data_IF_468387788306
#
_entry.id   IF_468387788306
#
_cell.length_a   1.000
_cell.length_b   1.000
_cell.length_c   1.000
_cell.angle_alpha   90.00
_cell.angle_beta   90.00
_cell.angle_gamma   90.00
#
_symmetry.space_group_name_H-M   'P 1'
#
loop_
_entity.id
_entity.type
_entity.pdbx_description
1 polymer ?
#
# COMPACT_ATOMS: atom_id res chain seq x y z
N UNK A 1 4.92 9.83 9.27
CA UNK A 1 4.17 10.31 10.35
C UNK A 1 3.33 9.24 11.42
N UNK A 2 2.45 8.71 11.40
CA UNK A 2 1.81 7.65 12.51
C UNK A 2 2.41 6.44 12.58
N UNK A 3 4.02 6.31 12.14
CA UNK A 3 4.37 5.58 12.30
C UNK A 3 4.92 4.56 13.77
N UNK A 4 4.78 3.47 14.41
CA UNK A 4 4.35 2.39 15.59
C UNK A 4 3.26 3.50 16.13
N UNK A 5 2.28 3.58 15.78
CA UNK A 5 1.01 4.25 16.40
C UNK A 5 -0.42 2.57 16.65
N UNK A 6 0.57 1.72 18.14
CA UNK A 6 -0.22 0.71 17.85
C UNK A 6 -1.12 0.82 18.77
N UNK A 7 -2.27 2.19 19.71
CA UNK A 7 -2.93 2.27 19.79
C UNK A 7 -4.53 3.28 19.62
N UNK A 8 -4.10 2.90 18.38
CA UNK A 8 -5.35 3.85 17.46
C UNK A 8 -5.71 2.70 17.07
N UNK A 9 -7.16 2.52 17.06
CA UNK A 9 -8.21 1.38 15.85
C UNK A 9 -8.64 2.29 14.86
N UNK A 10 -8.91 3.79 15.49
CA UNK A 10 -9.68 4.63 14.06
C UNK A 10 -8.58 5.86 14.42
N UNK A 11 -8.35 6.32 12.80
CA UNK A 11 -7.29 7.45 12.39
C UNK A 11 -8.23 8.33 11.56
N UNK A 12 -8.35 9.54 11.96
CA UNK A 12 -9.51 10.60 11.30
C UNK A 12 -7.72 11.64 10.37
N UNK A 13 -7.90 11.07 8.98
CA UNK A 13 -6.88 12.21 8.60
C UNK A 13 -7.70 12.83 6.93
N UNK A 14 -9.08 13.20 7.09
CA UNK A 14 -9.97 13.27 6.68
C UNK A 14 -9.42 15.08 5.96
N UNK A 15 -8.77 15.74 7.25
CA UNK A 15 -8.40 17.37 6.94
C UNK A 15 -6.81 17.50 6.42
N UNK A 16 -6.29 16.59 6.11
CA UNK A 16 -4.84 16.51 5.96
C UNK A 16 -4.78 17.03 4.48
N UNK A 17 -4.10 18.41 3.86
CA UNK A 17 -3.67 18.71 2.87
C UNK A 17 -2.44 17.73 2.54
N UNK A 18 -2.58 17.14 1.46
CA UNK A 18 -1.17 15.74 0.72
C UNK A 18 -0.65 16.50 -0.48
N UNK A 19 -1.33 17.62 -1.25
CA UNK A 19 -0.94 18.30 -2.10
C UNK A 19 0.41 18.14 -2.54
N UNK A 20 1.05 18.59 -1.60
CA UNK A 20 2.52 18.97 -1.83
C UNK A 20 3.49 18.07 -1.06
N UNK A 21 2.69 16.87 -0.82
CA UNK A 21 3.55 15.49 -0.25
C UNK A 21 4.69 14.72 -1.44
N UNK A 22 5.87 14.77 -0.80
CA UNK A 22 6.44 14.14 -2.01
C UNK A 22 6.62 12.53 -1.45
N UNK A 23 6.71 12.60 -0.33
CA UNK A 23 7.52 11.30 0.29
C UNK A 23 5.98 10.78 1.42
N UNK A 24 5.58 9.53 1.12
CA UNK A 24 4.41 9.36 2.38
C UNK A 24 5.21 7.73 2.86
N UNK A 25 6.57 7.52 2.75
CA UNK A 25 6.81 6.38 3.17
C UNK A 25 6.76 6.26 4.85
N UNK A 26 6.61 4.80 4.86
CA UNK A 26 6.11 4.55 6.55
C UNK A 26 5.02 5.39 7.40
N UNK A 27 4.56 6.25 6.49
CA UNK A 27 3.06 7.16 7.08
C UNK A 27 2.48 6.30 8.40
N UNK A 28 2.20 5.26 7.94
CA UNK A 28 0.89 4.34 9.02
C UNK A 28 1.80 3.53 9.38
N UNK A 29 3.43 2.62 9.10
CA UNK A 29 3.79 1.73 9.17
C UNK A 29 3.81 0.95 10.45
N UNK A 30 3.28 0.01 11.23
CA UNK A 30 3.19 -0.48 12.24
C UNK A 30 2.02 -0.03 13.59
N UNK A 31 1.06 0.41 12.69
CA UNK A 31 -0.67 0.84 13.40
C UNK A 31 -0.96 -0.59 13.16
N UNK A 32 -0.70 -1.42 14.29
CA UNK A 32 -1.41 -2.66 14.00
C UNK A 32 -2.30 -2.98 14.48
N UNK A 33 -2.60 -1.96 15.03
CA UNK A 33 -4.14 -2.26 15.91
C UNK A 33 -5.43 -1.17 14.92
N UNK A 34 -4.64 -0.46 14.17
CA UNK A 34 -5.65 0.09 13.28
C UNK A 34 -6.81 -0.54 12.27
N UNK A 35 -8.16 -0.14 12.90
CA UNK A 35 -9.05 -1.56 11.73
C UNK A 35 -9.85 -0.09 10.68
N UNK A 36 -9.64 0.64 11.14
CA UNK A 36 -10.74 1.95 10.08
C UNK A 36 -9.36 2.58 9.69
N UNK A 37 -9.16 2.82 8.17
CA UNK A 37 -8.71 4.23 7.82
C UNK A 37 -9.31 4.90 6.40
N UNK A 38 -9.72 5.75 6.25
CA UNK A 38 -10.03 6.36 5.18
C UNK A 38 -8.91 7.32 4.42
N UNK A 39 -8.77 6.79 3.62
CA UNK A 39 -7.10 7.68 2.69
C UNK A 39 -8.09 8.28 1.67
N UNK A 40 -9.27 8.47 1.13
CA UNK A 40 -9.51 8.89 -0.42
C UNK A 40 -9.93 10.17 -0.48
N UNK A 41 -9.43 11.11 0.31
CA UNK A 41 -8.98 12.25 0.52
C UNK A 41 -7.70 12.95 -0.03
N UNK A 42 -6.81 11.90 0.38
CA UNK A 42 -4.90 12.10 -0.03
C UNK A 42 -4.91 12.50 -1.77
N UNK A 43 -4.06 13.82 -2.06
CA UNK A 43 -4.10 13.88 -3.13
C UNK A 43 -2.31 13.37 -3.32
N UNK A 44 -2.01 12.42 -4.16
CA UNK A 44 -0.86 12.00 -3.98
C UNK A 44 0.17 11.72 -5.62
N UNK A 45 -0.47 13.17 -6.54
CA UNK A 45 0.25 13.23 -7.30
C UNK A 45 1.21 13.94 -7.76
N UNK A 46 1.74 14.31 -6.09
CA UNK A 46 3.60 14.66 -6.11
C UNK A 46 4.15 13.58 -5.24
N UNK A 47 3.50 12.60 -5.12
CA UNK A 47 4.33 11.73 -4.04
C UNK A 47 5.22 10.58 -5.24
N UNK A 48 6.80 10.70 -4.83
CA UNK A 48 7.25 9.74 -5.29
C UNK A 48 7.86 8.74 -4.48
N UNK A 49 7.43 8.56 -3.24
CA UNK A 49 8.02 7.54 -2.41
C UNK A 49 6.59 7.05 -1.57
N UNK A 50 6.21 5.75 -1.86
CA UNK A 50 4.99 5.03 -1.08
C UNK A 50 5.65 4.21 -0.08
N UNK A 51 6.91 3.79 -0.02
CA UNK A 51 7.69 2.60 0.44
C UNK A 51 6.84 2.15 1.87
N UNK A 52 6.45 0.89 2.49
CA UNK A 52 6.65 1.07 3.78
C UNK A 52 5.08 1.86 4.55
N UNK A 53 4.13 2.65 3.33
CA UNK A 53 3.12 3.40 3.38
C UNK A 53 2.39 2.73 4.93
N UNK A 54 1.84 1.35 4.73
CA UNK A 54 0.92 0.67 5.38
C UNK A 54 1.72 -0.32 6.22
N UNK A 55 2.69 -0.67 6.21
CA UNK A 55 3.07 -1.84 6.79
C UNK A 55 3.18 -2.76 7.55
N UNK A 56 2.86 -3.25 8.43
CA UNK A 56 2.45 -3.89 9.40
C UNK A 56 1.22 -3.07 9.68
N UNK A 57 0.37 -3.19 9.11
CA UNK A 57 -1.71 -2.49 8.86
C UNK A 57 -2.06 -4.25 9.88
N UNK A 58 -1.82 -4.92 10.25
CA UNK A 58 -2.16 -6.40 10.97
C UNK A 58 -3.83 -6.37 11.05
N UNK A 59 -4.36 -5.60 11.62
CA UNK A 59 -5.61 -5.74 11.62
C UNK A 59 -6.55 -4.49 10.69
N UNK A 60 -5.79 -4.17 9.66
CA UNK A 60 -6.55 -3.06 8.81
C UNK A 60 -7.24 -4.17 7.49
N UNK A 61 -8.53 -4.71 7.64
CA UNK A 61 -9.26 -5.51 6.62
C UNK A 61 -9.75 -4.86 5.15
N UNK A 62 -9.83 -4.12 4.95
CA UNK A 62 -10.15 -3.26 4.01
C UNK A 62 -9.36 -1.63 3.40
N UNK A 63 -8.61 -1.45 2.35
CA UNK A 63 -8.39 -0.18 2.43
C UNK A 63 -8.34 0.32 1.19
N UNK A 64 -9.54 1.36 1.00
CA UNK A 64 -9.51 1.92 -0.39
C UNK A 64 -8.61 2.88 -1.20
N UNK A 65 -7.74 2.36 -1.89
CA UNK A 65 -6.38 3.23 -2.54
C UNK A 65 -7.00 3.60 -3.71
N UNK A 66 -7.82 3.28 -4.57
CA UNK A 66 -8.33 3.56 -6.12
C UNK A 66 -8.31 4.98 -6.22
N UNK A 67 -8.01 5.89 -5.69
CA UNK A 67 -7.99 7.49 -5.74
C UNK A 67 -6.59 7.46 -5.74
N UNK A 68 -5.24 6.70 -5.69
CA UNK A 68 -4.09 7.02 -5.20
C UNK A 68 -3.77 7.54 -6.74
N UNK A 69 -3.36 8.96 -7.21
CA UNK A 69 -2.21 8.63 -8.28
C UNK A 69 -1.08 8.53 -8.25
N UNK A 70 -0.33 7.63 -9.23
CA UNK A 70 0.93 6.95 -9.09
C UNK A 70 1.87 7.10 -9.85
N UNK A 71 1.38 8.37 -10.73
CA UNK A 71 2.35 8.72 -11.95
C UNK A 71 3.78 8.89 -11.34
N UNK A 72 3.88 9.59 -10.65
CA UNK A 72 5.01 10.05 -10.28
C UNK A 72 5.91 9.02 -9.25
N UNK A 73 5.07 7.98 -9.06
CA UNK A 73 6.18 6.54 -7.68
C UNK A 73 7.25 5.93 -8.59
N UNK A 74 8.22 6.24 -7.74
CA UNK A 74 9.50 5.28 -8.04
C UNK A 74 10.08 3.73 -7.30
N UNK A 75 8.75 4.00 -6.00
CA UNK A 75 9.20 3.09 -4.53
C UNK A 75 7.62 2.84 -4.23
N UNK A 76 7.16 1.46 -4.34
CA UNK A 76 6.25 0.88 -3.53
C UNK A 76 6.83 -0.19 -2.63
N UNK A 77 8.01 -0.66 -2.29
CA UNK A 77 8.80 -1.81 -1.84
C UNK A 77 7.27 -1.89 -0.46
N UNK A 78 7.27 -2.66 0.05
CA UNK A 78 6.76 -3.04 1.44
C UNK A 78 5.22 -2.52 1.59
N UNK A 79 4.74 -1.44 0.39
CA UNK A 79 3.62 -1.05 0.60
C UNK A 79 2.80 -1.48 1.39
N UNK A 80 2.10 -2.69 1.31
CA UNK A 80 1.05 -3.57 2.27
C UNK A 80 1.60 -4.91 2.84
N UNK A 81 3.11 -4.85 3.08
CA UNK A 81 4.04 -5.78 3.77
C UNK A 81 3.18 -6.18 5.00
N UNK A 82 3.25 -7.45 5.16
CA UNK A 82 2.39 -7.95 6.65
C UNK A 82 1.01 -7.15 7.04
N UNK A 83 0.20 -6.75 5.91
CA UNK A 83 -1.16 -6.32 6.34
C UNK A 83 -1.97 -7.95 6.44
N UNK A 84 -1.78 -8.63 7.31
CA UNK A 84 -2.39 -10.06 7.65
C UNK A 84 -3.84 -10.01 7.48
N UNK A 85 -4.33 -8.96 8.17
CA UNK A 85 -5.98 -9.56 7.75
C UNK A 85 -6.74 -8.36 6.68
N UNK A 86 -5.77 -7.72 5.86
CA UNK A 86 -6.19 -7.42 4.45
C UNK A 86 -6.44 -8.44 3.83
N UNK A 87 -7.82 -8.27 3.50
CA UNK A 87 -8.27 -9.48 2.44
C UNK A 87 -8.55 -9.15 0.47
N UNK A 88 -8.49 -7.50 0.38
CA UNK A 88 -8.84 -6.95 -0.67
C UNK A 88 -8.55 -5.95 -1.05
N UNK A 89 -7.50 -5.77 -1.88
CA UNK A 89 -7.07 -4.34 -2.53
C UNK A 89 -7.32 -4.46 -3.79
N UNK A 90 -7.81 -2.73 -4.40
CA UNK A 90 -8.12 -2.68 -5.73
C UNK A 90 -6.61 -1.96 -6.13
N UNK A 91 -5.93 -2.31 -6.89
CA UNK A 91 -4.54 -1.46 -7.57
C UNK A 91 -5.17 -1.28 -9.23
N UNK A 92 -6.49 -1.04 -9.80
CA UNK A 92 -6.41 -0.95 -10.84
C UNK A 92 -5.77 0.30 -11.69
N UNK A 93 -6.51 1.88 -10.45
CA UNK A 93 -6.12 2.97 -11.01
C UNK A 93 -3.92 3.27 -10.68
N UNK A 94 -3.38 1.72 -10.80
CA UNK A 94 -2.11 2.25 -10.29
C UNK A 94 -1.31 2.63 -11.77
N UNK A 95 -1.07 3.58 -12.12
CA UNK A 95 0.42 3.42 -13.06
C UNK A 95 1.53 3.54 -12.46
N UNK A 96 2.23 2.24 -12.78
CA UNK A 96 3.27 1.75 -12.41
C UNK A 96 4.46 2.06 -13.59
N UNK A 97 4.53 2.85 -14.48
CA UNK A 97 5.36 3.46 -15.65
C UNK A 97 6.82 4.11 -15.10
N UNK A 98 6.71 4.34 -13.82
CA UNK A 98 8.05 5.16 -13.03
C UNK A 98 8.52 4.35 -11.72
N UNK A 99 7.63 3.02 -11.42
CA UNK A 99 7.98 2.32 -10.16
C UNK A 99 9.67 1.81 -10.44
N UNK A 100 10.33 1.49 -10.03
CA UNK A 100 11.17 1.17 -10.24
C UNK A 100 11.15 -0.38 -8.62
N UNK A 101 10.95 -0.41 -7.77
CA UNK A 101 11.26 -0.97 -6.62
C UNK A 101 9.37 -1.53 -6.16
N UNK A 102 9.33 -2.85 -6.44
CA UNK A 102 7.71 -3.07 -5.63
C UNK A 102 8.06 -4.16 -5.15
N UNK A 103 9.61 -4.50 -4.66
CA UNK A 103 10.08 -5.98 -3.66
C UNK A 103 8.99 -6.00 -2.53
N UNK A 104 8.77 -7.17 -1.79
CA UNK A 104 7.73 -7.53 -1.00
C UNK A 104 6.28 -6.02 -0.88
N UNK A 105 5.77 -6.11 -2.16
CA UNK A 105 4.72 -5.16 -1.63
C UNK A 105 3.62 -5.51 -1.41
N UNK A 106 3.38 -6.76 -1.09
CA UNK A 106 1.98 -7.56 -0.27
C UNK A 106 2.65 -8.79 0.48
N UNK A 107 4.22 -8.66 0.41
CA UNK A 107 4.79 -9.41 1.46
C UNK A 107 3.79 -10.31 2.78
N UNK A 108 3.90 -11.44 3.18
CA UNK A 108 3.01 -12.00 4.38
C UNK A 108 1.55 -11.36 4.06
N UNK A 109 1.33 -10.51 3.24
CA UNK A 109 -0.39 -10.87 3.49
C UNK A 109 -1.53 -11.75 3.70
N UNK A 110 -1.53 -12.78 4.56
CA UNK A 110 -2.36 -13.88 4.48
C UNK A 110 -3.64 -14.16 4.10
N UNK A 111 -4.26 -13.64 4.31
CA UNK A 111 -5.47 -13.53 4.17
C UNK A 111 -6.00 -12.73 2.96
N UNK A 112 -5.27 -12.02 2.14
CA UNK A 112 -5.71 -11.49 0.53
C UNK A 112 -5.94 -12.64 -0.34
N UNK A 113 -7.53 -11.91 -0.55
CA UNK A 113 -8.13 -13.35 -1.42
C UNK A 113 -8.67 -12.41 -2.90
N UNK A 114 -8.33 -11.12 -2.96
CA UNK A 114 -9.17 -10.52 -3.99
C UNK A 114 -7.62 -9.28 -4.22
N UNK A 115 -7.22 -9.36 -5.38
CA UNK A 115 -6.19 -8.71 -5.63
C UNK A 115 -6.51 -7.66 -7.43
N UNK A 116 -7.48 -6.74 -7.41
CA UNK A 116 -8.15 -5.91 -8.43
C UNK A 116 -6.93 -5.57 -9.36
N UNK A 117 -6.56 -5.06 -10.63
CA UNK A 117 -5.39 -4.61 -11.19
C UNK A 117 -3.79 -5.59 -11.03
N UNK A 118 -4.02 -6.52 -10.90
CA UNK A 118 -2.82 -7.55 -10.80
C UNK A 118 -2.16 -7.48 -11.47
N UNK A 119 -2.80 -7.40 -13.07
CA UNK A 119 -1.81 -6.85 -14.14
C UNK A 119 -1.50 -6.08 -14.73
N UNK A 120 -1.73 -4.93 -13.75
CA UNK A 120 -0.79 -3.25 -13.86
C UNK A 120 0.40 -3.88 -13.24
N UNK A 121 0.87 -4.38 -12.02
CA UNK A 121 1.89 -4.92 -10.96
C UNK A 121 2.77 -5.97 -11.51
N UNK A 122 2.00 -7.13 -11.84
CA UNK A 122 2.89 -8.42 -12.53
C UNK A 122 3.49 -8.47 -13.41
N UNK A 123 3.44 -7.51 -14.60
CA UNK A 123 4.41 -7.52 -16.15
C UNK A 123 5.17 -6.76 -15.79
N UNK A 124 5.40 -6.24 -14.49
CA UNK A 124 6.74 -5.36 -14.12
C UNK A 124 7.85 -5.95 -13.83
N UNK A 125 8.22 -7.53 -14.05
CA UNK A 125 9.33 -8.40 -13.70
C UNK A 125 10.64 -7.98 -14.82
N UNK A 126 10.46 -7.43 -15.89
CA UNK A 126 11.91 -7.07 -16.54
C UNK A 126 12.10 -5.76 -15.88
N UNK A 127 11.20 -4.83 -15.32
CA UNK A 127 11.60 -3.03 -15.13
C UNK A 127 11.59 -2.56 -13.84
N UNK A 128 10.73 -3.26 -12.79
CA UNK A 128 11.10 -3.10 -11.72
C UNK A 128 11.44 -4.12 -10.56
N UNK A 129 12.15 -4.06 -9.32
CA UNK A 129 12.32 -5.66 -8.76
C UNK A 129 11.27 -5.54 -7.59
N UNK A 130 10.96 -6.80 -7.80
CA UNK A 130 9.37 -7.24 -7.67
C UNK A 130 10.04 -8.68 -6.76
N UNK A 131 10.95 -8.85 -6.29
CA UNK A 131 11.23 -9.98 -4.76
C UNK A 131 10.30 -10.08 -4.06
N UNK A 132 10.02 -11.79 -4.03
CA UNK A 132 9.04 -11.54 -2.30
C UNK A 132 7.82 -10.99 -2.93
N UNK A 133 7.40 -10.33 -3.80
CA UNK A 133 6.09 -9.48 -4.13
C UNK A 133 4.65 -9.78 -3.14
N UNK A 134 4.48 -11.09 -3.83
CA UNK A 134 3.56 -11.99 -2.92
C UNK A 134 3.85 -13.32 -2.17
N UNK A 135 5.57 -13.15 -1.46
CA UNK A 135 5.79 -14.62 -0.91
C UNK A 135 4.74 -14.56 0.67
N UNK A 136 3.98 -15.57 1.19
CA UNK A 136 3.52 -15.85 2.20
C UNK A 136 1.60 -15.14 2.18
N UNK A 137 1.18 -14.84 0.94
CA UNK A 137 -0.26 -14.60 -0.27
C UNK A 137 -1.05 -15.67 0.34
N UNK A 138 -0.99 -16.49 0.98
CA UNK A 138 -1.39 -17.76 1.27
C UNK A 138 -2.90 -17.95 0.58
N UNK A 139 -3.67 -17.09 0.66
CA UNK A 139 -4.45 -17.60 0.00
C UNK A 139 -5.32 -16.21 -1.24
N UNK A 140 -4.17 -16.06 -2.06
CA UNK A 140 -4.07 -15.35 -3.40
C UNK A 140 -4.34 -16.31 -4.75
N UNK A 141 -5.11 -16.53 -5.61
CA UNK A 141 -4.68 -17.08 -6.37
C UNK A 141 -4.50 -15.89 -7.70
N UNK A 142 -3.75 -15.82 -8.25
CA UNK A 142 -2.58 -15.35 -9.42
C UNK A 142 -2.45 -16.00 -10.05
#
# INVERSE_FOLDING_TARGET
MFCDCENFTELDVTGFDTGCVEDMSYMFYGCENLMNLDVTGFNTGCVTDMSSMFQRCENLMELNVTGFDTGCVTNMSWMFGECKNLMKVDVTGFNTGCVTDMSRMFYGCKNLIELDGSENIKYKYNIADTEDMFEGCEKLEI
#
